data_IF_206129827631
#
_entry.id   IF_206129827631
#
_cell.length_a   1.000
_cell.length_b   1.000
_cell.length_c   1.000
_cell.angle_alpha   90.00
_cell.angle_beta   90.00
_cell.angle_gamma   90.00
#
_symmetry.space_group_name_H-M   'P 1'
#
loop_
_entity.id
_entity.type
_entity.pdbx_description
1 polymer ?
#
# COMPACT_ATOMS: atom_id res chain seq x y z
N UNK A 1 -2.28 15.86 15.16
CA UNK A 1 -2.66 14.88 13.46
C UNK A 1 -4.35 15.94 13.77
N UNK A 2 -5.07 15.55 12.18
CA UNK A 2 -6.02 15.85 12.12
C UNK A 2 -7.37 15.07 12.79
N UNK A 3 -8.25 15.60 13.59
CA UNK A 3 -9.01 14.38 13.93
C UNK A 3 -10.05 13.70 12.76
N UNK A 4 -9.66 12.37 12.59
CA UNK A 4 -10.06 10.93 12.15
C UNK A 4 -12.03 11.02 12.57
N UNK A 5 -12.65 11.60 12.17
CA UNK A 5 -14.00 10.70 11.65
C UNK A 5 -14.15 9.33 11.35
N UNK A 6 -14.94 8.73 12.61
CA UNK A 6 -14.95 7.29 12.56
C UNK A 6 -16.05 6.94 12.48
N UNK A 7 -16.82 6.37 10.79
CA UNK A 7 -18.32 6.28 10.46
C UNK A 7 -18.47 4.86 9.92
N UNK A 8 -18.87 4.13 11.38
CA UNK A 8 -19.25 2.69 11.15
C UNK A 8 -20.34 2.17 10.06
N UNK A 9 -19.72 1.16 8.32
CA UNK A 9 -20.91 1.01 7.86
C UNK A 9 -21.02 -0.37 7.44
N UNK A 10 -21.82 -0.55 6.47
CA UNK A 10 -22.28 -1.99 6.21
C UNK A 10 -22.22 -2.56 4.71
N UNK A 11 -20.82 -3.63 4.44
CA UNK A 11 -21.22 -4.14 2.70
C UNK A 11 -21.95 -4.45 2.58
N UNK A 12 -22.13 -4.86 1.50
CA UNK A 12 -23.17 -5.96 0.35
C UNK A 12 -22.27 -7.05 0.22
N UNK A 13 -20.89 -6.42 -0.13
CA UNK A 13 -19.95 -7.64 -1.04
C UNK A 13 -18.86 -7.64 -0.60
N UNK A 14 -18.09 -8.29 -0.38
CA UNK A 14 -16.99 -8.57 0.40
C UNK A 14 -15.51 -8.84 -0.82
N UNK A 15 -15.59 -9.75 -1.49
CA UNK A 15 -14.89 -9.80 -2.35
C UNK A 15 -15.11 -8.99 -3.53
N UNK A 16 -14.58 -8.13 -4.14
CA UNK A 16 -14.76 -7.55 -5.32
C UNK A 16 -13.86 -7.98 -6.28
N UNK A 17 -14.11 -7.72 -7.62
CA UNK A 17 -13.68 -8.19 -9.02
C UNK A 17 -12.81 -7.41 -9.06
N UNK A 18 -11.38 -7.40 -9.43
CA UNK A 18 -10.66 -6.62 -9.23
C UNK A 18 -9.83 -6.45 -10.86
N UNK A 19 -9.12 -5.59 -11.68
CA UNK A 19 -8.46 -5.44 -12.72
C UNK A 19 -7.14 -5.61 -12.81
N UNK A 20 -6.19 -5.66 -11.01
CA UNK A 20 -5.19 -5.58 -11.07
C UNK A 20 -4.31 -6.87 -11.24
N UNK A 21 -3.34 -6.77 -11.83
CA UNK A 21 -2.50 -8.65 -12.85
C UNK A 21 -2.56 -9.10 -11.68
N UNK A 22 -2.46 -10.85 -11.72
CA UNK A 22 -2.45 -11.24 -10.81
C UNK A 22 -3.82 -11.75 -9.99
N UNK A 23 -4.55 -10.84 -9.59
CA UNK A 23 -5.44 -11.42 -8.72
C UNK A 23 -6.85 -11.38 -9.18
N UNK A 24 -7.38 -12.22 -8.55
CA UNK A 24 -9.19 -12.46 -8.80
C UNK A 24 -10.09 -11.44 -8.31
N UNK A 25 -9.85 -10.87 -7.02
CA UNK A 25 -10.34 -10.04 -5.96
C UNK A 25 -9.74 -9.52 -5.44
N UNK A 26 -10.18 -7.89 -4.91
CA UNK A 26 -9.66 -7.16 -3.95
C UNK A 26 -10.66 -7.39 -2.75
N UNK A 27 -10.27 -7.41 -1.56
CA UNK A 27 -11.19 -6.67 -0.22
C UNK A 27 -10.10 -6.06 0.49
N UNK A 28 -11.05 -4.67 0.93
CA UNK A 28 -10.62 -3.48 1.23
C UNK A 28 -11.77 -3.29 2.80
N UNK A 29 -11.13 -3.64 4.02
CA UNK A 29 -12.13 -3.63 4.99
C UNK A 29 -12.46 -2.22 5.81
N UNK A 30 -12.01 -1.34 5.24
CA UNK A 30 -12.61 0.01 5.37
C UNK A 30 -13.12 1.19 3.86
N UNK A 31 -13.42 2.03 4.07
CA UNK A 31 -13.85 2.97 3.05
C UNK A 31 -12.78 4.32 3.93
N UNK A 32 -11.56 4.79 3.01
CA UNK A 32 -11.44 6.22 3.79
C UNK A 32 -9.64 5.41 4.16
N UNK A 33 -9.07 6.30 4.40
CA UNK A 33 -7.87 5.99 5.11
C UNK A 33 -7.26 6.83 5.94
N UNK A 34 -6.95 6.48 7.66
CA UNK A 34 -6.23 7.78 8.20
C UNK A 34 -5.18 7.84 7.98
N UNK A 35 -4.28 7.57 7.22
CA UNK A 35 -2.73 7.40 6.95
C UNK A 35 -2.74 8.97 6.38
N UNK A 36 -3.78 9.23 5.19
CA UNK A 36 -4.19 10.43 4.51
C UNK A 36 -2.77 10.58 3.61
N UNK A 37 -2.03 9.66 3.21
CA UNK A 37 -1.13 10.44 2.46
C UNK A 37 -1.38 11.01 1.00
N UNK A 38 -0.63 12.40 1.14
CA UNK A 38 -1.02 13.73 0.18
C UNK A 38 -0.83 13.08 -1.49
N UNK A 39 -0.04 11.41 -1.69
CA UNK A 39 0.00 11.40 -3.12
C UNK A 39 -0.98 10.06 -3.35
N UNK A 40 -2.06 10.19 -2.33
CA UNK A 40 -2.64 8.83 -2.85
C UNK A 40 -3.74 8.93 -3.34
N UNK A 41 -4.27 8.26 -4.76
CA UNK A 41 -5.23 7.82 -6.01
C UNK A 41 -6.67 7.07 -4.56
N UNK A 42 -6.78 6.90 -3.80
CA UNK A 42 -7.88 6.39 -3.64
C UNK A 42 -8.79 7.37 -3.04
N UNK A 43 -8.22 8.63 -2.94
CA UNK A 43 -9.35 9.85 -2.86
C UNK A 43 -10.22 10.10 -4.25
N UNK A 44 -9.37 9.51 -5.18
CA UNK A 44 -9.91 10.51 -6.30
C UNK A 44 -10.97 8.66 -6.44
N UNK A 45 -11.14 7.50 -6.24
CA UNK A 45 -12.13 6.57 -6.26
C UNK A 45 -12.67 6.48 -5.66
N UNK A 46 -12.79 7.16 -4.20
CA UNK A 46 -13.71 6.92 -3.17
C UNK A 46 -14.82 8.29 -3.01
N UNK A 47 -14.03 9.24 -3.53
CA UNK A 47 -15.13 10.49 -3.88
C UNK A 47 -16.10 10.35 -3.63
N UNK A 48 -16.66 9.79 -4.19
CA UNK A 48 -18.60 9.63 -4.10
C UNK A 48 -19.04 9.47 -2.77
N UNK A 49 -17.92 8.27 -1.79
CA UNK A 49 -18.17 8.01 -1.14
C UNK A 49 -18.01 9.20 0.14
N UNK A 50 -17.23 10.23 0.11
CA UNK A 50 -16.37 10.87 0.95
C UNK A 50 -17.20 12.00 1.38
N UNK A 51 -18.42 12.26 0.99
CA UNK A 51 -19.40 13.16 2.05
C UNK A 51 -19.02 14.40 1.96
N UNK A 52 -17.66 14.89 1.23
CA UNK A 52 -16.73 16.48 1.68
C UNK A 52 -16.64 16.37 2.88
N UNK A 53 -15.89 15.53 3.27
CA UNK A 53 -14.94 15.40 3.84
C UNK A 53 -13.58 15.08 3.42
N UNK A 54 -12.35 15.43 3.96
CA UNK A 54 -10.89 15.99 3.36
C UNK A 54 -9.98 14.34 3.56
N UNK A 55 -9.35 14.01 2.40
CA UNK A 55 -8.41 13.15 2.59
C UNK A 55 -7.74 12.68 3.71
N UNK A 56 -8.10 11.84 4.24
CA UNK A 56 -7.31 11.30 5.83
C UNK A 56 -8.03 11.62 7.04
N UNK A 57 -8.85 12.29 6.71
CA UNK A 57 -9.91 12.54 8.00
C UNK A 57 -11.12 11.71 7.98
N UNK A 58 -10.99 10.41 7.15
CA UNK A 58 -12.38 10.34 7.49
C UNK A 58 -12.26 8.72 6.90
N UNK A 59 -12.62 7.70 7.89
CA UNK A 59 -12.71 6.22 7.79
C UNK A 59 -14.14 6.00 8.04
N UNK A 60 -14.65 4.84 7.39
CA UNK A 60 -15.69 4.04 7.36
C UNK A 60 -15.31 2.27 7.60
N UNK A 61 -14.86 1.74 9.03
CA UNK A 61 -15.06 0.14 8.76
C UNK A 61 -16.18 -0.07 8.50
N UNK A 62 -16.28 -1.22 7.87
CA UNK A 62 -17.44 -1.73 7.24
C UNK A 62 -17.64 -3.09 7.80
N UNK A 63 -18.26 -2.57 9.20
CA UNK A 63 -18.32 -3.75 10.47
C UNK A 63 -19.16 -4.98 10.20
N UNK A 64 -19.66 -5.72 9.12
CA UNK A 64 -20.70 -6.78 8.80
C UNK A 64 -19.32 -7.57 7.71
N UNK A 65 -17.67 -7.18 7.31
CA UNK A 65 -17.46 -7.49 6.33
C UNK A 65 -16.61 -9.38 6.87
N UNK A 66 -16.64 -9.46 7.80
CA UNK A 66 -16.49 -10.87 8.17
C UNK A 66 -17.33 -12.07 7.96
N UNK A 67 -18.58 -11.80 8.22
CA UNK A 67 -19.57 -11.73 8.07
C UNK A 67 -20.46 -12.27 6.69
N UNK A 68 -20.04 -10.85 5.39
CA UNK A 68 -20.32 -11.14 4.46
C UNK A 68 -19.29 -12.22 3.97
N UNK A 69 -18.29 -12.20 3.95
CA UNK A 69 -16.73 -12.97 3.97
C UNK A 69 -17.24 -14.05 3.47
N UNK A 70 -17.51 -14.73 4.78
CA UNK A 70 -17.72 -16.02 5.26
C UNK A 70 -18.82 -16.58 4.21
N UNK A 71 -19.88 -15.66 4.38
CA UNK A 71 -20.77 -16.34 3.45
C UNK A 71 -20.74 -16.47 2.18
N UNK A 72 -19.69 -15.42 1.16
CA UNK A 72 -19.67 -15.75 0.19
C UNK A 72 -18.44 -16.86 -0.72
N UNK A 73 -17.49 -16.95 0.54
CA UNK A 73 -16.36 -18.15 0.19
C UNK A 73 -17.12 -19.23 0.39
N UNK A 74 -18.20 -19.80 1.46
CA UNK A 74 -19.03 -20.81 1.33
C UNK A 74 -19.76 -20.85 0.21
N UNK A 75 -20.00 -19.96 -0.31
CA UNK A 75 -21.45 -20.57 -1.95
C UNK A 75 -20.44 -20.17 -3.03
N UNK A 76 -19.14 -20.25 -2.80
CA UNK A 76 -18.48 -20.29 -3.75
C UNK A 76 -17.67 -21.70 -4.08
N UNK A 77 -18.04 -22.63 -5.55
CA UNK A 77 -17.81 -23.81 -5.91
C UNK A 77 -16.58 -23.70 -6.76
N UNK A 78 -15.58 -24.79 -6.26
CA UNK A 78 -14.24 -24.39 -7.03
C UNK A 78 -12.87 -23.30 -6.44
N UNK A 79 -11.94 -23.63 -6.49
CA UNK A 79 -10.60 -22.47 -6.29
C UNK A 79 -11.11 -21.20 -6.18
N UNK A 80 -10.98 -20.24 -4.80
CA UNK A 80 -11.05 -19.03 -4.72
C UNK A 80 -9.94 -18.20 -5.88
N UNK A 81 -9.11 -18.48 -6.68
CA UNK A 81 -8.28 -17.62 -6.82
C UNK A 81 -7.39 -16.84 -5.93
N UNK A 82 -6.78 -15.66 -6.00
CA UNK A 82 -5.92 -14.64 -5.52
C UNK A 82 -6.87 -13.37 -5.23
N UNK A 83 -6.18 -13.19 -4.23
CA UNK A 83 -6.96 -11.92 -3.34
C UNK A 83 -5.98 -11.36 -2.85
N UNK A 84 -6.21 -9.83 -3.64
CA UNK A 84 -5.23 -8.74 -2.42
C UNK A 84 -6.35 -8.22 -2.01
N UNK A 85 -5.50 -7.87 -0.46
CA UNK A 85 -5.90 -6.50 0.83
C UNK A 85 -5.68 -4.98 0.16
N UNK A 86 -5.76 -4.03 0.77
CA UNK A 86 -6.01 -2.86 0.73
C UNK A 86 -5.35 -2.76 -0.44
N UNK A 87 -6.33 -2.16 -1.30
CA UNK A 87 -6.30 -1.84 -2.75
C UNK A 87 -6.47 -0.11 -2.86
N UNK A 88 -7.51 0.14 -1.97
CA UNK A 88 -7.88 1.81 -1.88
C UNK A 88 -8.28 2.51 -0.31
N UNK A 89 -7.29 2.00 0.90
CA UNK A 89 -7.35 1.91 2.03
C UNK A 89 -5.90 1.20 2.61
N UNK A 90 -5.99 1.38 3.93
CA UNK A 90 -4.95 0.51 4.68
C UNK A 90 -5.74 -0.31 5.28
N UNK A 91 -5.44 -1.69 5.49
CA UNK A 91 -6.37 -2.70 6.09
C UNK A 91 -5.62 -2.72 7.81
N UNK A 92 -4.62 -1.63 7.67
CA UNK A 92 -4.11 -1.75 9.43
C UNK A 92 -3.79 -0.33 9.56
N UNK A 93 -4.75 0.39 9.71
CA UNK A 93 -4.34 1.66 9.29
C UNK A 93 -5.52 2.26 10.74
N UNK A 94 -5.20 3.03 11.53
CA UNK A 94 -5.40 3.38 13.11
C UNK A 94 -6.38 2.61 13.76
N UNK A 95 -7.81 2.71 12.77
CA UNK A 95 -9.00 1.92 12.98
C UNK A 95 -8.94 0.48 13.24
N UNK A 96 -7.93 -0.43 12.91
CA UNK A 96 -8.05 -1.71 12.82
C UNK A 96 -8.19 -1.82 14.38
N UNK A 97 -7.12 -1.17 15.36
CA UNK A 97 -6.89 -1.54 16.84
C UNK A 97 -8.39 -1.51 17.40
N UNK A 98 -9.06 -0.73 16.96
CA UNK A 98 -10.65 -0.55 17.72
C UNK A 98 -11.15 -1.96 16.64
N UNK A 99 -11.49 -1.90 16.23
CA UNK A 99 -12.63 -2.77 15.21
C UNK A 99 -11.89 -3.94 14.19
N UNK A 100 -10.86 -4.66 14.57
CA UNK A 100 -10.08 -5.81 14.42
C UNK A 100 -10.97 -6.60 12.61
N UNK A 101 -11.29 -5.39 12.24
CA UNK A 101 -12.12 -6.01 10.54
C UNK A 101 -11.21 -6.73 9.85
N UNK A 102 -9.72 -6.74 9.71
CA UNK A 102 -9.04 -7.03 8.86
C UNK A 102 -8.48 -8.74 9.68
N UNK A 103 -8.32 -8.66 10.77
CA UNK A 103 -7.80 -9.91 11.83
C UNK A 103 -9.33 -10.64 11.47
N UNK A 104 -10.56 -10.31 12.02
CA UNK A 104 -11.69 -11.61 11.60
C UNK A 104 -11.79 -11.81 10.15
N UNK A 105 -11.63 -11.17 9.03
CA UNK A 105 -11.36 -11.44 7.42
C UNK A 105 -10.19 -12.31 7.33
N UNK A 106 -9.02 -12.59 8.16
CA UNK A 106 -8.28 -13.54 7.80
C UNK A 106 -8.08 -14.57 8.61
N UNK A 107 -9.40 -14.52 9.34
CA UNK A 107 -9.62 -15.68 10.48
C UNK A 107 -10.64 -16.38 9.65
N UNK A 108 -11.40 -15.97 8.75
CA UNK A 108 -12.69 -16.02 7.99
C UNK A 108 -11.60 -16.96 7.29
N UNK A 109 -10.75 -16.57 6.20
CA UNK A 109 -9.95 -16.87 5.14
C UNK A 109 -9.42 -18.37 5.21
N UNK A 110 -8.51 -18.39 6.76
CA UNK A 110 -7.62 -19.03 7.56
C UNK A 110 -8.80 -20.21 7.60
N UNK A 111 -9.74 -20.13 7.74
CA UNK A 111 -11.07 -21.03 8.54
C UNK A 111 -11.82 -21.64 7.05
N UNK A 112 -11.88 -21.19 6.20
CA UNK A 112 -12.88 -21.65 5.23
C UNK A 112 -12.41 -21.83 3.72
N UNK A 113 -10.66 -21.17 3.71
CA UNK A 113 -10.38 -21.22 2.36
C UNK A 113 -8.65 -21.08 3.15
N UNK A 114 -7.83 -21.84 3.50
CA UNK A 114 -6.89 -21.99 4.25
C UNK A 114 -5.55 -21.60 2.72
N UNK A 115 -5.94 -22.28 1.61
CA UNK A 115 -5.38 -22.49 0.23
C UNK A 115 -5.35 -21.30 -0.49
N UNK A 116 -6.31 -20.35 0.24
CA UNK A 116 -6.38 -18.63 -1.24
C UNK A 116 -5.21 -18.83 -0.74
N UNK A 117 -4.73 -17.97 -2.03
CA UNK A 117 -3.47 -17.13 -2.23
C UNK A 117 -3.93 -15.77 -1.86
N UNK A 118 -3.38 -15.38 -0.77
CA UNK A 118 -3.67 -13.76 0.03
C UNK A 118 -2.61 -13.25 0.00
N UNK A 119 -2.37 -11.80 -0.62
CA UNK A 119 -1.76 -10.99 -0.82
C UNK A 119 -2.14 -9.52 0.30
N UNK A 120 -1.31 -9.02 1.00
CA UNK A 120 -1.74 -8.08 2.16
C UNK A 120 -0.93 -7.46 1.50
N UNK A 121 -1.45 -5.76 0.78
CA UNK A 121 -0.78 -4.34 1.16
C UNK A 121 -0.81 -3.44 2.47
N UNK A 122 0.43 -3.24 2.97
CA UNK A 122 0.37 -2.15 4.32
C UNK A 122 1.18 -1.45 4.16
N UNK A 123 0.87 0.23 4.79
CA UNK A 123 2.10 0.65 5.88
C UNK A 123 2.07 0.46 7.08
N UNK A 124 1.75 0.14 7.38
CA UNK A 124 1.75 -0.04 9.04
C UNK A 124 2.02 -1.49 9.86
N UNK A 125 3.31 -1.28 10.55
CA UNK A 125 3.72 -2.40 11.59
C UNK A 125 2.82 -3.18 12.14
N UNK A 126 1.67 -2.71 12.19
CA UNK A 126 0.61 -3.26 13.10
C UNK A 126 0.24 -4.64 12.31
N UNK A 127 0.63 -4.86 11.47
CA UNK A 127 0.15 -5.85 10.73
C UNK A 127 1.47 -7.66 11.55
N UNK A 128 2.25 -7.05 12.35
CA UNK A 128 2.70 -8.39 13.39
C UNK A 128 1.66 -8.80 14.55
N UNK A 129 1.16 -7.85 14.66
CA UNK A 129 -0.20 -8.41 15.75
C UNK A 129 -0.49 -9.68 15.04
N UNK A 130 -1.12 -9.75 13.78
CA UNK A 130 -1.98 -10.97 13.42
C UNK A 130 -1.43 -11.91 12.40
N UNK A 131 0.22 -12.17 13.52
CA UNK A 131 0.91 -13.13 12.71
C UNK A 131 0.91 -14.56 13.13
N UNK A 132 -0.04 -14.82 14.30
CA UNK A 132 -0.74 -15.90 14.40
C UNK A 132 -1.44 -16.62 13.31
N UNK A 133 -2.77 -15.61 13.23
CA UNK A 133 -3.75 -15.94 11.67
C UNK A 133 -2.77 -16.00 10.47
N UNK A 134 -1.91 -15.16 9.98
CA UNK A 134 -0.92 -15.03 9.00
C UNK A 134 -0.66 -16.58 8.47
N UNK A 135 -0.09 -16.98 9.71
CA UNK A 135 0.60 -18.41 9.47
C UNK A 135 0.09 -19.59 9.12
N UNK A 136 -1.44 -19.62 9.48
CA UNK A 136 -2.63 -20.40 9.15
C UNK A 136 -2.80 -20.39 7.77
N UNK A 137 -2.65 -19.09 6.90
CA UNK A 137 -2.27 -18.77 5.53
C UNK A 137 -1.60 -19.53 5.01
N UNK A 138 -1.92 -20.47 4.28
CA UNK A 138 -0.65 -21.69 3.25
C UNK A 138 -0.44 -20.95 2.33
N UNK A 139 -0.86 -19.80 1.89
CA UNK A 139 -0.24 -19.17 0.79
C UNK A 139 -0.38 -17.57 0.78
N UNK A 140 -0.04 -16.95 2.35
CA UNK A 140 -0.44 -15.63 2.88
C UNK A 140 1.20 -15.32 2.32
N UNK A 141 1.50 -14.07 1.53
CA UNK A 141 2.05 -13.06 2.00
C UNK A 141 2.24 -11.43 2.33
N UNK A 142 2.95 -11.12 2.77
CA UNK A 142 2.70 -9.03 3.01
C UNK A 142 3.57 -8.42 2.42
N UNK A 143 3.38 -7.35 1.89
CA UNK A 143 3.98 -6.58 1.09
C UNK A 143 3.87 -5.30 1.84
N UNK A 144 4.88 -4.20 2.09
CA UNK A 144 5.01 -3.26 2.64
C UNK A 144 5.58 -1.93 1.87
N UNK A 145 4.29 -1.26 1.78
CA UNK A 145 4.61 0.43 0.50
C UNK A 145 6.00 1.46 1.19
N UNK A 146 6.67 1.55 0.21
CA UNK A 146 7.99 2.37 0.98
C UNK A 146 8.14 3.01 -0.25
N UNK A 147 7.61 4.45 -0.25
CA UNK A 147 7.95 5.90 -1.47
C UNK A 147 9.45 5.76 -1.52
N UNK A 148 9.87 5.84 0.14
CA UNK A 148 10.98 6.70 0.79
C UNK A 148 11.26 5.64 2.09
N UNK A 149 12.77 6.16 1.72
CA UNK A 149 13.49 5.33 3.27
C UNK A 149 13.56 6.13 4.42
N UNK A 150 13.74 6.87 4.32
CA UNK A 150 13.72 8.43 5.03
C UNK A 150 12.66 8.81 5.95
N UNK A 151 12.58 8.51 7.28
CA UNK A 151 11.33 8.36 8.07
C UNK A 151 10.79 10.14 8.24
N UNK A 152 11.83 11.47 7.89
CA UNK A 152 11.35 12.47 8.11
C UNK A 152 10.72 12.85 6.82
N UNK A 153 10.99 12.75 5.65
CA UNK A 153 10.63 12.86 4.09
C UNK A 153 9.25 11.88 4.41
N UNK A 154 9.10 11.24 4.26
CA UNK A 154 7.93 10.56 5.19
C UNK A 154 6.90 10.87 5.57
N UNK A 155 7.46 11.05 6.83
CA UNK A 155 6.14 12.05 7.77
C UNK A 155 5.58 13.41 7.28
N UNK A 156 6.28 13.96 6.02
CA UNK A 156 5.73 14.98 5.11
C UNK A 156 4.56 14.71 4.32
N UNK A 157 5.23 13.25 4.05
CA UNK A 157 3.90 12.82 2.45
C UNK A 157 2.86 11.99 3.48
N UNK A 158 3.06 11.30 4.93
CA UNK A 158 2.34 10.19 4.26
C UNK A 158 2.17 10.24 6.32
N UNK A 159 1.14 11.35 6.47
CA UNK A 159 1.21 12.24 7.77
C UNK A 159 0.39 11.43 9.52
N UNK A 160 -0.04 9.86 8.57
CA UNK A 160 -0.96 9.08 9.76
C UNK A 160 -0.32 7.48 9.44
N UNK A 161 0.39 7.40 8.42
CA UNK A 161 0.91 6.07 8.42
C UNK A 161 2.49 6.00 9.87
N UNK A 162 3.05 4.82 9.86
CA UNK A 162 3.97 4.48 10.75
C UNK A 162 5.02 4.73 9.35
N UNK A 163 6.39 5.08 10.50
CA UNK A 163 7.19 5.32 9.59
C UNK A 163 8.08 4.17 9.06
N UNK A 164 9.26 4.42 7.89
CA UNK A 164 9.30 3.41 7.31
C UNK A 164 10.51 2.40 7.70
N UNK A 165 11.15 2.98 8.62
CA UNK A 165 12.22 2.07 9.76
C UNK A 165 10.54 1.29 10.57
N UNK A 166 10.07 1.81 11.37
CA UNK A 166 8.88 0.33 11.65
C UNK A 166 8.56 -0.35 10.53
N UNK A 167 8.35 -0.03 9.69
CA UNK A 167 7.72 -0.71 8.64
C UNK A 167 8.39 -1.86 8.29
N UNK A 168 10.08 -1.51 8.00
CA UNK A 168 11.33 -2.28 7.88
C UNK A 168 11.28 -3.18 8.90
N UNK A 169 10.95 -3.01 10.09
CA UNK A 169 11.50 -3.43 11.62
C UNK A 169 10.25 -4.57 11.32
N UNK A 170 8.87 -4.21 11.04
CA UNK A 170 7.98 -5.00 10.84
C UNK A 170 8.17 -5.95 9.80
N UNK A 171 8.33 -6.12 8.77
CA UNK A 171 9.02 -6.76 7.70
C UNK A 171 10.17 -8.24 8.35
N UNK A 172 11.27 -7.33 8.76
CA UNK A 172 12.33 -8.33 9.21
C UNK A 172 11.55 -9.45 10.24
N UNK A 173 11.22 -8.99 10.92
CA UNK A 173 10.02 -10.08 12.01
C UNK A 173 9.26 -11.12 10.93
N UNK A 174 8.39 -10.37 10.55
CA UNK A 174 7.43 -11.78 9.34
C UNK A 174 8.80 -12.36 8.76
N UNK A 175 9.33 -11.81 8.30
CA UNK A 175 10.51 -12.90 7.76
C UNK A 175 11.13 -13.80 8.09
N UNK A 176 11.50 -13.41 9.56
CA UNK A 176 12.81 -13.98 10.56
C UNK A 176 11.34 -15.56 11.39
N UNK A 177 10.02 -15.04 11.10
CA UNK A 177 9.19 -16.14 11.27
C UNK A 177 8.40 -16.89 9.92
N UNK A 178 9.02 -16.94 9.15
CA UNK A 178 8.72 -17.34 8.06
C UNK A 178 7.73 -16.76 7.06
N UNK A 179 7.04 -15.80 7.12
CA UNK A 179 6.63 -15.54 6.28
C UNK A 179 6.78 -14.85 4.49
N UNK A 180 6.26 -15.27 3.53
CA UNK A 180 6.96 -13.93 2.20
C UNK A 180 6.41 -13.07 2.81
N UNK A 181 7.76 -12.07 2.46
CA UNK A 181 7.32 -10.20 2.29
C UNK A 181 8.13 -9.78 1.61
N UNK A 182 7.17 -8.81 0.58
CA UNK A 182 7.97 -7.82 -0.11
C UNK A 182 7.44 -6.80 -0.09
N UNK A 183 8.26 -6.21 -0.71
CA UNK A 183 8.25 -4.39 -1.17
C UNK A 183 7.17 -3.91 -2.11
N UNK A 184 6.69 -2.93 -1.70
CA UNK A 184 5.97 -2.07 -3.31
C UNK A 184 6.85 -0.67 -2.92
N UNK A 185 7.72 -0.15 -3.68
CA UNK A 185 7.86 1.39 -4.40
C UNK A 185 6.96 2.25 -4.60
N UNK A 186 5.84 2.51 -4.20
CA UNK A 186 5.52 3.05 -4.64
C UNK A 186 4.17 4.05 -3.75
N UNK A 187 4.28 5.70 -4.77
CA UNK A 187 4.44 5.77 -5.89
C UNK A 187 5.94 6.08 -5.84
N UNK A 188 6.52 5.68 -7.19
CA UNK A 188 7.69 6.63 -7.49
C UNK A 188 7.53 8.10 -7.54
N UNK A 189 7.89 8.94 -6.41
CA UNK A 189 7.69 10.05 -6.37
C UNK A 189 8.86 11.20 -6.77
N UNK A 190 8.39 12.00 -8.04
CA UNK A 190 9.66 12.55 -8.68
C UNK A 190 10.58 13.81 -8.04
N UNK A 191 11.70 13.58 -7.96
CA UNK A 191 12.70 14.23 -6.87
C UNK A 191 12.81 13.76 -5.85
N UNK A 192 12.09 12.91 -5.32
CA UNK A 192 12.06 12.01 -4.19
C UNK A 192 12.55 10.75 -4.23
N UNK A 193 11.48 9.96 -4.38
CA UNK A 193 11.98 8.39 -4.54
C UNK A 193 13.39 8.27 -5.47
N UNK A 194 13.09 9.31 -6.71
CA UNK A 194 14.45 8.95 -7.52
C UNK A 194 15.58 10.29 -7.61
N UNK A 195 15.29 10.88 -6.46
CA UNK A 195 16.60 11.69 -5.77
C UNK A 195 17.72 10.90 -5.73
N UNK A 196 18.95 11.86 -6.11
CA UNK A 196 20.23 10.78 -6.47
C UNK A 196 20.80 10.28 -5.09
N UNK A 197 20.98 8.69 -4.99
CA UNK A 197 21.21 8.08 -4.23
C UNK A 197 19.77 7.78 -3.22
N UNK A 198 18.76 7.85 -3.24
CA UNK A 198 17.63 7.64 -2.59
C UNK A 198 17.25 6.05 -3.39
N UNK A 199 17.44 6.06 -4.31
CA UNK A 199 17.01 4.26 -5.00
C UNK A 199 18.39 3.86 -4.75
N UNK A 200 19.36 3.56 -4.36
CA UNK A 200 20.40 3.02 -3.73
C UNK A 200 20.33 3.23 -1.99
N UNK A 201 19.77 3.50 -1.27
CA UNK A 201 19.42 3.77 -0.21
C UNK A 201 18.62 2.77 0.13
N UNK A 202 17.24 2.91 -0.91
CA UNK A 202 15.65 2.03 -0.37
C UNK A 202 16.02 1.23 -1.07
N UNK A 203 17.12 0.60 -2.01
CA UNK A 203 17.37 -0.91 -1.83
C UNK A 203 18.15 -1.32 -0.84
N UNK A 204 19.77 -0.93 -0.50
CA UNK A 204 20.06 -1.06 0.56
C UNK A 204 19.19 -1.46 2.32
N UNK A 205 18.38 -0.30 2.07
CA UNK A 205 17.43 -1.22 3.60
C UNK A 205 16.64 -1.94 3.39
N UNK A 206 15.82 -2.58 1.78
CA UNK A 206 15.55 -3.37 1.97
C UNK A 206 16.05 -4.57 1.51
N UNK A 207 17.74 -4.66 1.04
CA UNK A 207 18.14 -5.61 1.12
C UNK A 207 18.85 -5.95 2.61
N UNK A 208 18.84 -4.90 3.32
CA UNK A 208 19.73 -5.25 5.45
C UNK A 208 17.87 -5.69 5.87
N UNK A 209 16.76 -5.89 5.19
CA UNK A 209 15.61 -6.10 5.95
C UNK A 209 15.39 -7.89 5.62
N UNK A 210 16.27 -8.13 4.38
CA UNK A 210 16.00 -9.68 4.18
C UNK A 210 14.63 -9.58 3.11
N UNK A 211 14.32 -8.12 2.36
CA UNK A 211 12.99 -8.55 1.18
C UNK A 211 13.68 -8.48 -0.04
N UNK A 212 13.33 -9.84 -0.82
CA UNK A 212 13.87 -10.13 -1.71
C UNK A 212 13.24 -10.05 -2.86
N UNK A 213 11.79 -9.61 -3.03
CA UNK A 213 10.90 -9.56 -3.84
C UNK A 213 10.11 -8.06 -4.00
N UNK A 214 10.23 -7.00 -4.64
CA UNK A 214 10.54 -5.75 -5.00
C UNK A 214 9.00 -5.07 -6.47
N UNK A 215 8.37 -4.26 -6.06
CA UNK A 215 7.73 -3.59 -7.53
C UNK A 215 7.63 -2.20 -7.43
N UNK A 216 7.69 -1.98 -8.23
CA UNK A 216 8.26 -0.42 -8.60
C UNK A 216 6.49 0.19 -9.23
N UNK A 217 5.98 1.30 -9.17
CA UNK A 217 4.72 1.80 -9.45
C UNK A 217 4.73 3.24 -10.02
N UNK A 218 5.00 3.79 -10.73
CA UNK A 218 5.03 5.05 -11.17
C UNK A 218 4.44 6.38 -10.38
N UNK A 219 4.32 7.53 -10.12
CA UNK A 219 3.05 8.33 -9.76
C UNK A 219 1.94 8.63 -10.43
N UNK A 220 1.07 8.29 -10.25
CA UNK A 220 -0.33 8.50 -10.97
C UNK A 220 -0.79 10.06 -10.86
N UNK A 221 -0.90 10.87 -11.73
CA UNK A 221 -1.01 12.21 -12.05
C UNK A 221 -2.49 12.31 -11.43
N UNK A 222 -3.41 11.89 -10.49
CA UNK A 222 -4.72 12.37 -10.50
C UNK A 222 -5.30 13.93 -9.94
N UNK A 223 -6.06 14.60 -10.18
CA UNK A 223 -5.56 16.19 -10.35
C UNK A 223 -6.07 16.33 -8.85
N UNK A 224 -6.69 15.23 -7.36
CA UNK A 224 -7.51 15.51 -6.43
C UNK A 224 -5.70 15.67 -5.67
N UNK A 225 -4.82 13.95 -5.75
CA UNK A 225 -3.67 13.48 -4.79
C UNK A 225 -2.96 14.58 -5.31
N UNK A 226 -2.46 14.80 -6.84
CA UNK A 226 -1.76 15.60 -7.56
C UNK A 226 -1.91 17.63 -6.70
N UNK A 227 -3.08 18.06 -6.58
CA UNK A 227 -3.12 19.33 -5.92
C UNK A 227 -2.50 19.29 -4.32
N UNK A 228 -2.69 18.33 -3.75
CA UNK A 228 -1.77 17.97 -2.09
C UNK A 228 -0.63 17.25 -2.31
N UNK A 229 -0.12 16.99 -3.25
CA UNK A 229 1.20 16.33 -3.38
C UNK A 229 2.20 17.91 -4.04
N UNK A 230 1.54 18.78 -5.10
CA UNK A 230 2.01 19.88 -5.08
C UNK A 230 2.22 20.96 -3.75
N UNK A 231 1.10 21.11 -3.01
CA UNK A 231 1.13 21.58 -2.37
C UNK A 231 2.40 21.29 -0.88
N UNK A 232 2.08 20.39 -0.57
CA UNK A 232 3.60 19.28 0.15
C UNK A 232 4.69 19.50 -0.36
N UNK A 233 5.36 19.58 -1.88
CA UNK A 233 6.60 19.86 -2.48
C UNK A 233 6.52 21.35 -1.80
N UNK A 234 5.38 22.38 -2.48
CA UNK A 234 6.05 23.67 -1.99
C UNK A 234 6.32 24.18 -0.90
N UNK A 235 5.88 23.44 -0.23
CA UNK A 235 5.84 23.92 1.75
C UNK A 235 7.30 23.02 1.82
N UNK A 236 7.10 21.75 2.16
CA UNK A 236 8.25 21.42 2.64
C UNK A 236 9.45 20.56 1.72
N UNK A 237 9.44 20.22 0.48
CA UNK A 237 10.18 19.48 -0.27
C UNK A 237 10.30 20.01 -1.24
N UNK A 238 10.64 21.75 -1.48
CA UNK A 238 10.70 22.59 -2.56
C UNK A 238 12.00 22.11 -3.70
N UNK A 239 13.26 21.00 -2.95
CA UNK A 239 14.26 20.54 -3.47
C UNK A 239 13.98 19.68 -4.74
N UNK A 240 12.38 19.07 -4.20
CA UNK A 240 11.69 17.91 -5.38
C UNK A 240 11.05 18.67 -6.36
N UNK A 241 10.65 19.92 -6.32
CA UNK A 241 9.56 20.63 -7.06
C UNK A 241 9.80 20.86 -8.70
N UNK A 242 10.96 21.43 -8.82
CA UNK A 242 11.72 20.97 -10.14
C UNK A 242 11.23 19.76 -11.02
N UNK A 243 11.77 18.66 -10.29
CA UNK A 243 11.57 17.43 -10.75
C UNK A 243 9.92 16.95 -11.10
N UNK A 244 9.33 17.37 -10.08
CA UNK A 244 8.13 16.95 -10.73
C UNK A 244 7.16 17.85 -11.51
N UNK A 245 7.48 19.27 -11.78
CA UNK A 245 7.14 20.10 -12.65
C UNK A 245 7.65 19.22 -14.19
N UNK A 246 8.75 18.77 -14.18
CA UNK A 246 9.00 17.97 -15.54
C UNK A 246 8.62 16.60 -15.48
N UNK A 247 8.60 15.89 -14.75
CA UNK A 247 7.92 15.14 -14.86
C UNK A 247 6.05 15.15 -15.18
N UNK A 248 5.70 15.83 -15.18
CA UNK A 248 4.24 16.79 -15.50
C UNK A 248 4.06 17.37 -16.57
N UNK A 249 5.61 17.29 -17.30
CA UNK A 249 5.35 18.37 -18.54
C UNK A 249 5.63 17.64 -19.66
N UNK A 250 6.36 16.08 -19.22
CA UNK A 250 6.85 14.95 -20.36
C UNK A 250 6.64 13.94 -19.40
N UNK A 251 5.76 12.95 -19.04
CA UNK A 251 5.88 11.70 -18.04
C UNK A 251 6.46 10.56 -18.47
N UNK A 252 6.58 10.69 -19.98
CA UNK A 252 7.13 9.62 -20.94
C UNK A 252 8.58 9.82 -20.97
N UNK A 253 9.08 11.03 -21.30
CA UNK A 253 10.23 11.34 -21.29
C UNK A 253 10.88 10.78 -19.81
N UNK A 254 10.30 11.48 -18.87
CA UNK A 254 10.65 11.16 -17.27
C UNK A 254 10.57 9.90 -17.38
N UNK A 255 10.03 9.17 -17.33
CA UNK A 255 9.99 7.41 -16.84
C UNK A 255 10.74 6.67 -17.24
N UNK A 256 11.05 6.95 -18.87
CA UNK A 256 11.99 6.57 -19.75
C UNK A 256 13.87 6.53 -19.24
N UNK A 257 13.83 7.94 -18.18
CA UNK A 257 14.89 7.91 -18.16
C UNK A 257 15.14 7.43 -16.08
N UNK A 258 14.34 7.38 -15.72
CA UNK A 258 13.91 6.76 -14.45
C UNK A 258 14.17 5.79 -14.94
N UNK A 259 13.54 4.62 -15.62
CA UNK A 259 13.71 3.30 -15.82
C UNK A 259 15.20 2.77 -16.17
N UNK A 260 15.61 3.18 -16.60
CA UNK A 260 17.26 3.21 -17.09
C UNK A 260 17.78 3.00 -15.61
N UNK A 261 17.99 4.32 -14.78
CA UNK A 261 18.08 4.61 -13.74
C UNK A 261 18.06 3.23 -12.37
N UNK A 262 16.45 3.43 -12.65
CA UNK A 262 16.30 2.08 -11.67
C UNK A 262 16.77 0.59 -12.02
N UNK A 263 16.81 0.12 -13.42
CA UNK A 263 17.34 -1.01 -13.60
C UNK A 263 19.03 -0.98 -13.32
N UNK A 264 19.65 -0.09 -13.76
CA UNK A 264 21.06 0.16 -13.40
C UNK A 264 20.91 -0.17 -11.51
N UNK A 265 20.65 0.57 -10.72
CA UNK A 265 21.06 0.55 -9.51
C UNK A 265 20.18 -0.32 -9.09
N UNK A 266 19.38 -0.93 -9.49
CA UNK A 266 18.49 -2.40 -8.42
C UNK A 266 19.52 -3.56 -8.82
N UNK A 267 20.20 -3.77 -10.16
CA UNK A 267 21.07 -4.80 -10.14
C UNK A 267 22.15 -4.72 -9.51
N UNK A 268 22.62 -3.44 -9.15
CA UNK A 268 23.81 -3.42 -8.05
C UNK A 268 23.18 -3.51 -6.79
N UNK A 269 22.13 -3.74 -6.38
CA UNK A 269 21.80 -4.18 -5.08
C UNK A 269 21.32 -5.58 -4.86
N UNK A 270 21.17 -6.55 -6.10
CA UNK A 270 21.03 -7.49 -6.43
C UNK A 270 19.45 -8.13 -6.88
N UNK A 271 18.80 -6.84 -7.54
CA UNK A 271 17.13 -6.86 -7.87
C UNK A 271 17.41 -6.77 -9.49
N UNK A 272 16.60 -7.54 -10.22
CA UNK A 272 16.54 -7.32 -11.50
C UNK A 272 14.86 -6.18 -11.60
N UNK A 273 14.83 -5.16 -11.63
CA UNK A 273 13.94 -4.41 -11.53
C UNK A 273 13.54 -3.64 -13.11
N UNK A 274 12.74 -3.83 -13.86
CA UNK A 274 11.88 -2.90 -14.39
C UNK A 274 10.83 -2.54 -14.81
N UNK A 275 10.50 -1.24 -15.11
CA UNK A 275 9.51 -0.45 -15.00
C UNK A 275 8.88 -0.96 -16.62
N UNK A 276 7.01 -1.51 -16.62
CA UNK A 276 7.05 -2.09 -17.53
C UNK A 276 6.20 -0.88 -18.14
N UNK A 277 6.57 0.02 -19.22
CA UNK A 277 6.32 0.75 -20.33
C UNK A 277 4.74 0.38 -20.47
N UNK A 278 3.89 -0.53 -20.09
CA UNK A 278 3.18 -0.95 -21.13
C UNK A 278 1.91 -0.24 -20.70
N UNK A 279 2.04 0.78 -20.02
CA UNK A 279 0.36 1.19 -19.14
C UNK A 279 0.09 2.70 -19.68
#
# INVERSE_FOLDING_TARGET
MPTVTISPTRCKTALNRTGIPGYRYCLNPYMGCSHGCHYCYADTVLRFSNRGSRWGEFVAPKVNLPEVLRREVRRKRGPLGSIILSTVTDAYQLAEEKFHITRDSLEVLSEEWPDARVDLLTKSDMVVRDLDVLKRLKNCSVGFSLAVPDDKVASELEPGAPSPSARLLAAKRLIGEGLKVWAFIAPVLPGVTDAQGMLGELFSVLKGAGIEEVYVDPLNPYRASLERLKAVYRAKLSWALRSLETYLSDPRGYLRTFSRELALVSKSHGYDLKLDHAR
#
